data_IF_392949132335
#
_entry.id   IF_392949132335
#
_cell.length_a   1.000
_cell.length_b   1.000
_cell.length_c   1.000
_cell.angle_alpha   90.00
_cell.angle_beta   90.00
_cell.angle_gamma   90.00
#
_symmetry.space_group_name_H-M   'P 1'
#
loop_
_entity.id
_entity.type
_entity.pdbx_description
1 polymer ?
#
# COMPACT_ATOMS: atom_id res chain seq x y z
N UNK A 1 20.87 9.03 -39.29
CA UNK A 1 21.06 8.92 -37.95
C UNK A 1 20.10 10.02 -37.37
N UNK A 2 18.92 8.96 -36.91
CA UNK A 2 18.41 8.84 -35.96
C UNK A 2 18.04 7.76 -35.32
N UNK A 3 18.20 8.01 -33.96
CA UNK A 3 17.42 7.01 -33.29
C UNK A 3 16.66 7.86 -31.87
N UNK A 4 15.57 7.41 -31.62
CA UNK A 4 15.35 8.16 -30.63
C UNK A 4 15.97 8.43 -29.27
N UNK A 5 16.07 9.60 -28.98
CA UNK A 5 16.32 10.00 -27.70
C UNK A 5 14.97 10.09 -26.69
N UNK A 6 14.71 8.59 -26.22
CA UNK A 6 13.50 8.92 -25.33
C UNK A 6 13.85 7.78 -24.32
N UNK A 7 14.60 7.58 -23.18
CA UNK A 7 14.19 6.45 -21.86
C UNK A 7 12.85 6.84 -21.54
N UNK A 8 11.71 5.96 -22.45
CA UNK A 8 10.68 5.75 -21.71
C UNK A 8 11.26 4.44 -20.37
N UNK A 9 11.53 4.51 -19.89
CA UNK A 9 11.33 4.15 -18.62
C UNK A 9 10.33 3.13 -18.54
N UNK A 10 9.99 2.11 -18.79
CA UNK A 10 9.24 1.20 -19.11
C UNK A 10 8.43 1.44 -18.16
N UNK A 11 7.48 1.96 -17.79
CA UNK A 11 6.35 1.83 -17.12
C UNK A 11 5.75 0.34 -17.19
N UNK A 12 6.55 -0.22 -16.11
CA UNK A 12 5.98 -2.03 -15.69
C UNK A 12 4.36 -1.68 -15.80
N UNK A 13 3.64 -2.61 -16.19
CA UNK A 13 2.03 -2.77 -16.37
C UNK A 13 2.05 -1.78 -14.99
N UNK A 14 1.27 -1.03 -14.30
CA UNK A 14 1.79 -0.68 -13.01
C UNK A 14 0.84 -1.84 -12.17
N UNK A 15 1.27 -3.00 -11.76
CA UNK A 15 0.78 -3.95 -10.73
C UNK A 15 0.42 -2.97 -9.59
N UNK A 16 -0.22 -2.23 -9.58
CA UNK A 16 -0.67 -1.40 -8.43
C UNK A 16 -0.87 -2.50 -7.24
N UNK A 17 -0.29 -2.44 -6.28
CA UNK A 17 -0.82 -3.83 -5.17
C UNK A 17 -1.33 -3.40 -4.39
N UNK A 18 -2.82 -3.61 -4.58
CA UNK A 18 -4.05 -2.77 -3.51
C UNK A 18 -3.86 -4.01 -2.18
N UNK A 19 -3.47 -3.18 -0.95
CA UNK A 19 -4.23 -3.60 -0.43
C UNK A 19 -5.40 -3.02 0.42
N UNK A 20 -6.35 -4.02 1.00
CA UNK A 20 -7.22 -3.98 1.83
C UNK A 20 -6.72 -4.01 2.84
N UNK A 21 -7.42 -3.09 4.18
CA UNK A 21 -6.65 -2.87 5.31
C UNK A 21 -8.19 -2.60 6.49
N UNK A 22 -8.78 -4.22 7.08
CA UNK A 22 -9.76 -3.85 7.76
C UNK A 22 -9.74 -4.29 9.26
N UNK A 23 -10.35 -4.68 9.75
CA UNK A 23 -10.51 -4.62 11.38
C UNK A 23 -9.76 -3.32 12.09
N UNK A 24 -9.76 -2.31 11.44
CA UNK A 24 -8.94 -1.48 12.26
C UNK A 24 -10.37 -0.37 13.05
N UNK A 25 -9.70 -0.19 14.24
CA UNK A 25 -10.36 0.81 15.34
C UNK A 25 -11.01 1.88 14.88
N UNK A 26 -12.21 2.25 15.53
CA UNK A 26 -13.08 3.64 14.89
C UNK A 26 -12.20 4.73 14.68
N UNK A 27 -10.49 4.81 15.83
CA UNK A 27 -10.13 6.18 16.14
C UNK A 27 -9.04 5.41 15.01
N UNK A 28 -8.66 5.04 14.28
CA UNK A 28 -7.70 4.41 13.24
C UNK A 28 -8.15 5.62 11.77
N UNK A 29 -6.72 6.66 11.65
CA UNK A 29 -7.29 7.54 10.27
C UNK A 29 -5.99 7.37 9.33
N UNK A 30 -6.31 7.51 8.82
CA UNK A 30 -5.28 7.83 6.97
C UNK A 30 -4.04 8.12 7.98
N UNK A 31 -3.62 8.99 8.21
CA UNK A 31 -1.98 9.51 8.82
C UNK A 31 -1.77 8.35 10.05
N UNK A 32 -2.50 7.39 10.61
CA UNK A 32 -2.21 6.74 11.56
C UNK A 32 -1.53 5.07 10.90
N UNK A 33 -2.50 5.13 9.90
CA UNK A 33 -2.55 3.75 8.94
C UNK A 33 -1.01 4.52 7.91
N UNK A 34 -0.78 5.63 7.64
CA UNK A 34 0.36 6.06 7.01
C UNK A 34 1.73 6.07 7.93
N UNK A 35 1.34 6.11 8.95
CA UNK A 35 2.73 5.74 10.01
C UNK A 35 2.95 4.45 9.92
N UNK A 36 2.08 3.73 10.35
CA UNK A 36 2.19 2.08 10.18
C UNK A 36 3.15 1.85 9.01
N UNK A 37 2.74 1.96 7.77
CA UNK A 37 3.46 1.61 6.91
C UNK A 37 4.77 2.21 6.89
N UNK A 38 4.79 3.55 7.20
CA UNK A 38 6.18 4.11 7.06
C UNK A 38 6.68 3.65 8.21
N UNK A 39 6.24 3.46 9.02
CA UNK A 39 7.32 2.90 10.17
C UNK A 39 8.40 1.20 10.01
N UNK A 40 7.00 0.70 9.13
CA UNK A 40 7.31 -0.83 9.01
C UNK A 40 8.47 -0.28 7.59
N UNK A 41 8.98 0.70 6.77
CA UNK A 41 9.51 0.84 5.31
C UNK A 41 8.67 0.41 4.20
N UNK A 42 7.04 0.47 4.51
CA UNK A 42 6.63 0.31 3.55
C UNK A 42 6.45 1.73 2.64
N UNK A 43 6.74 1.16 1.27
CA UNK A 43 6.21 2.53 -0.01
C UNK A 43 4.50 2.05 -0.07
N UNK A 44 3.75 3.12 0.12
CA UNK A 44 2.59 3.61 -0.05
C UNK A 44 2.41 4.63 -1.58
N UNK A 45 1.73 4.25 -2.60
CA UNK A 45 1.30 5.64 -3.52
C UNK A 45 0.04 5.95 -2.70
N UNK A 46 -0.83 4.99 -2.29
CA UNK A 46 -2.10 5.91 -2.30
C UNK A 46 -2.96 5.38 -0.71
N UNK A 47 -3.84 5.70 0.11
CA UNK A 47 -4.25 5.06 1.29
C UNK A 47 -5.79 6.03 1.42
N UNK A 48 -6.68 5.26 1.66
CA UNK A 48 -8.27 5.79 1.16
C UNK A 48 -8.76 5.26 2.70
N UNK A 49 -8.70 6.00 3.52
CA UNK A 49 -9.44 5.23 4.83
C UNK A 49 -11.15 5.65 4.44
N UNK A 50 -12.15 4.53 4.80
CA UNK A 50 -13.07 4.31 4.78
C UNK A 50 -13.76 4.22 6.11
N UNK A 51 -14.96 5.17 6.53
CA UNK A 51 -15.95 5.33 7.31
C UNK A 51 -16.69 3.82 7.47
N UNK A 52 -15.97 2.81 8.04
CA UNK A 52 -16.62 1.66 8.58
C UNK A 52 -15.44 0.77 8.90
N UNK A 53 -14.45 1.41 9.74
CA UNK A 53 -12.78 0.01 10.31
C UNK A 53 -12.51 -0.73 9.22
N UNK A 54 -12.42 0.24 8.09
CA UNK A 54 -11.65 -0.24 7.16
C UNK A 54 -11.01 0.60 6.15
N UNK A 55 -9.55 0.80 5.48
CA UNK A 55 -9.19 1.48 4.88
C UNK A 55 -8.46 0.72 3.13
N UNK A 56 -8.19 0.94 2.07
CA UNK A 56 -7.31 0.76 0.98
C UNK A 56 -5.77 1.62 0.81
N UNK A 57 -5.01 0.65 0.73
CA UNK A 57 -3.55 0.87 0.64
C UNK A 57 -2.99 0.59 -0.65
N UNK A 58 -3.10 1.52 -1.86
CA UNK A 58 -2.07 1.03 -3.10
C UNK A 58 -0.93 0.91 -2.85
N UNK A 59 0.01 -0.12 -3.52
CA UNK A 59 1.80 0.13 -3.26
C UNK A 59 1.80 0.13 -4.68
N UNK A 60 2.89 0.67 -4.77
CA UNK A 60 3.77 0.93 -6.55
C UNK A 60 4.38 -0.73 -6.61
N UNK A 61 5.03 -1.72 -5.70
CA UNK A 61 5.62 -2.56 -5.84
C UNK A 61 4.76 -3.85 -5.11
N UNK A 62 4.79 -5.26 -5.55
CA UNK A 62 3.98 -6.24 -5.33
C UNK A 62 5.10 -6.69 -3.82
N UNK A 63 6.42 -6.71 -3.66
CA UNK A 63 7.39 -7.40 -2.46
C UNK A 63 6.90 -6.13 -1.22
N UNK A 64 6.64 -4.55 -1.63
CA UNK A 64 6.27 -3.93 -0.71
C UNK A 64 4.65 -4.63 -0.48
N UNK A 65 4.11 -4.75 -0.67
CA UNK A 65 2.59 -5.06 -0.63
C UNK A 65 2.39 -6.48 0.77
N UNK A 66 3.34 -7.19 -0.23
CA UNK A 66 3.66 -8.90 0.36
C UNK A 66 3.96 -8.75 2.27
N UNK A 67 5.30 -8.06 1.90
CA UNK A 67 5.95 -7.49 3.28
C UNK A 67 4.98 -6.67 4.34
N UNK A 68 4.03 -5.72 3.49
CA UNK A 68 2.99 -4.99 4.48
C UNK A 68 1.85 -5.88 4.78
N UNK A 69 1.55 -7.07 4.28
CA UNK A 69 0.56 -8.59 5.41
C UNK A 69 1.47 -9.22 5.53
N UNK A 70 2.21 -9.55 5.73
CA UNK A 70 3.48 -10.29 6.70
C UNK A 70 3.84 -9.40 7.83
N UNK A 71 4.16 -8.50 7.92
CA UNK A 71 4.74 -7.13 8.93
C UNK A 71 3.38 -7.02 9.82
N UNK A 72 2.62 -6.29 9.08
CA UNK A 72 1.46 -5.78 9.61
C UNK A 72 -0.09 -6.69 10.05
N UNK A 73 -0.01 -7.57 8.81
CA UNK A 73 -1.53 -8.76 9.26
C UNK A 73 -1.04 -9.54 10.58
N UNK A 74 -1.88 -9.19 11.98
CA UNK A 74 -1.67 -10.35 13.20
C UNK A 74 -0.80 -9.57 14.18
N UNK A 75 -0.05 -8.15 13.92
CA UNK A 75 0.78 -7.39 15.04
C UNK A 75 -0.16 -6.14 15.71
N UNK A 76 -0.93 -5.68 14.93
CA UNK A 76 -1.95 -4.50 15.16
C UNK A 76 -3.75 -4.85 15.00
N UNK A 77 -3.64 -6.19 15.18
CA UNK A 77 -4.78 -6.51 15.20
C UNK A 77 -5.96 -6.21 13.88
N UNK A 78 -4.83 -5.88 13.26
CA UNK A 78 -5.66 -5.03 11.71
C UNK A 78 -5.62 -6.41 10.77
N UNK A 79 -6.74 -6.59 9.87
CA UNK A 79 -6.54 -7.59 8.94
C UNK A 79 -5.76 -7.07 7.62
N UNK A 80 -4.96 -7.39 6.88
CA UNK A 80 -4.49 -6.95 5.71
C UNK A 80 -4.68 -8.25 4.77
N UNK A 81 -5.51 -7.39 3.96
CA UNK A 81 -5.52 -8.48 2.65
C UNK A 81 -5.38 -8.29 1.21
N UNK A 82 -4.69 -9.02 0.51
CA UNK A 82 -4.30 -8.39 -0.82
C UNK A 82 -5.44 -8.29 -1.85
N UNK A 83 -5.70 -7.30 -2.35
CA UNK A 83 -7.12 -6.82 -3.48
C UNK A 83 -6.60 -7.42 -5.02
#
# INVERSE_FOLDING_TARGET
MIFYMTTAAKIPPITMSKLYVGNLPTETSENALRQLFLEQNLSCTSILVKRGGYAFVDCPDQSSADRAIDKLNGKSEVLIIKY
#
